data_IF_166099204566
#
_entry.id   IF_166099204566
#
_cell.length_a   1.000
_cell.length_b   1.000
_cell.length_c   1.000
_cell.angle_alpha   90.00
_cell.angle_beta   90.00
_cell.angle_gamma   90.00
#
_symmetry.space_group_name_H-M   'P 1'
#
loop_
_entity.id
_entity.type
_entity.pdbx_description
1 polymer ?
#
# COMPACT_ATOMS: atom_id res chain seq x y z
N UNK A 1 -6.29 -16.90 -2.34
CA UNK A 1 -6.66 -15.62 -1.09
C UNK A 1 -5.70 -14.77 -1.90
N UNK A 2 -6.91 -13.85 -1.95
CA UNK A 2 -6.85 -12.90 -2.79
C UNK A 2 -7.31 -11.03 -1.92
N UNK A 3 -6.37 -10.57 -1.19
CA UNK A 3 -6.58 -9.62 -0.35
C UNK A 3 -6.58 -8.10 -0.97
N UNK A 4 -6.92 -6.99 -0.52
CA UNK A 4 -6.67 -5.99 -0.91
C UNK A 4 -6.35 -5.08 1.01
N UNK A 5 -4.71 -4.48 0.93
CA UNK A 5 -5.03 -3.62 1.81
C UNK A 5 -5.31 -2.07 1.97
N UNK A 6 -6.35 -1.33 2.08
CA UNK A 6 -6.93 -0.19 2.05
C UNK A 6 -6.32 0.65 3.47
N UNK A 7 -6.41 1.76 3.46
CA UNK A 7 -6.37 2.91 4.38
C UNK A 7 -5.37 4.52 4.14
N UNK A 8 -5.49 5.23 4.59
CA UNK A 8 -4.65 6.18 4.20
C UNK A 8 -3.15 6.20 4.32
N UNK A 9 -2.63 7.26 3.49
CA UNK A 9 -0.96 7.28 3.38
C UNK A 9 -0.75 7.26 5.16
N UNK A 10 0.39 6.63 5.51
CA UNK A 10 0.62 6.72 7.23
C UNK A 10 -0.03 5.63 7.71
N UNK A 11 -1.16 5.00 7.51
CA UNK A 11 -1.85 4.04 7.84
C UNK A 11 -1.06 2.69 8.17
N UNK A 12 -0.09 2.57 7.96
CA UNK A 12 0.73 1.09 8.47
C UNK A 12 0.61 0.15 7.75
N UNK A 13 0.06 0.32 6.19
CA UNK A 13 -0.63 -0.90 5.34
C UNK A 13 1.28 -1.40 4.80
N UNK A 14 1.89 -1.31 4.31
CA UNK A 14 3.28 -1.77 4.46
C UNK A 14 4.08 -2.50 5.43
N UNK A 15 3.47 -2.20 6.71
CA UNK A 15 4.13 -2.81 8.06
C UNK A 15 3.19 -3.96 7.92
N UNK A 16 1.55 -3.87 8.09
CA UNK A 16 1.14 -5.24 7.89
C UNK A 16 1.26 -6.08 6.98
N UNK A 17 1.52 -5.38 5.24
CA UNK A 17 1.94 -6.34 4.43
C UNK A 17 3.01 -7.10 4.56
N UNK A 18 4.38 -7.07 5.23
CA UNK A 18 5.76 -7.43 5.35
C UNK A 18 5.05 -8.49 6.57
N UNK A 19 4.15 -8.53 7.49
CA UNK A 19 3.79 -9.62 8.66
C UNK A 19 2.91 -10.39 8.09
N UNK A 20 2.49 -9.83 7.21
CA UNK A 20 1.21 -10.98 5.97
C UNK A 20 2.06 -11.71 5.11
N UNK A 21 3.55 -10.81 3.93
CA UNK A 21 3.86 -11.82 3.76
C UNK A 21 4.65 -12.89 4.49
N UNK A 22 5.13 -12.53 5.78
CA UNK A 22 6.24 -13.21 6.17
C UNK A 22 5.40 -14.82 6.81
N UNK A 23 3.88 -15.30 7.27
CA UNK A 23 3.35 -16.10 7.34
C UNK A 23 2.51 -16.43 6.55
N UNK A 24 2.06 -16.05 5.04
CA UNK A 24 1.64 -16.02 4.43
C UNK A 24 2.10 -16.21 2.84
N UNK A 25 2.06 -17.89 2.17
CA UNK A 25 2.29 -17.72 0.86
C UNK A 25 2.21 -16.94 -0.46
N UNK A 26 1.85 -15.57 0.01
CA UNK A 26 1.02 -14.81 -1.32
C UNK A 26 2.34 -13.37 -1.67
N UNK A 27 2.01 -13.74 -2.59
CA UNK A 27 2.78 -12.19 -3.26
C UNK A 27 2.29 -10.52 -3.02
N UNK A 28 3.27 -10.41 -2.21
CA UNK A 28 2.90 -8.64 -1.94
C UNK A 28 2.97 -8.02 -3.29
N UNK A 29 1.88 -7.04 -3.64
CA UNK A 29 1.98 -6.61 -4.78
C UNK A 29 1.69 -4.74 -4.56
N UNK A 30 2.64 -3.99 -4.40
CA UNK A 30 2.61 -2.46 -3.79
C UNK A 30 3.26 -1.75 -5.31
N UNK A 31 1.94 -1.03 -5.65
CA UNK A 31 1.70 -0.66 -6.72
C UNK A 31 2.85 1.03 -6.66
N UNK A 32 3.16 1.53 -4.92
CA UNK A 32 4.06 2.38 -4.85
C UNK A 32 5.61 2.01 -4.78
N UNK A 33 5.69 1.09 -4.63
CA UNK A 33 6.70 0.65 -4.35
C UNK A 33 7.08 0.04 -6.05
N UNK A 34 6.28 -0.50 -7.05
CA UNK A 34 6.56 -0.79 -8.38
C UNK A 34 6.81 0.86 -8.80
N UNK A 35 6.14 1.81 -8.61
CA UNK A 35 6.66 3.00 -9.17
C UNK A 35 7.97 3.86 -8.72
N UNK A 36 8.17 3.51 -7.15
CA UNK A 36 9.44 3.73 -7.21
C UNK A 36 10.75 3.34 -7.88
N UNK A 37 10.33 1.79 -7.62
CA UNK A 37 11.46 1.34 -8.60
C UNK A 37 11.87 1.50 -10.10
N UNK A 38 10.54 1.96 -10.63
CA UNK A 38 10.62 2.37 -12.09
C UNK A 38 11.43 3.59 -12.06
N UNK A 39 11.00 4.61 -11.22
CA UNK A 39 12.12 5.76 -10.73
C UNK A 39 12.77 5.72 -10.67
N UNK A 40 13.79 4.85 -9.62
CA UNK A 40 14.85 4.46 -9.62
C UNK A 40 15.68 4.02 -10.44
N UNK A 41 14.93 3.40 -11.49
CA UNK A 41 15.85 2.38 -12.81
C UNK A 41 15.47 3.50 -13.89
N UNK A 42 15.14 4.91 -13.76
CA UNK A 42 15.39 5.75 -14.91
C UNK A 42 14.10 5.28 -16.10
N UNK A 43 12.87 4.93 -16.15
CA UNK A 43 12.35 4.19 -17.06
C UNK A 43 11.76 5.71 -17.18
N UNK A 44 10.81 5.88 -18.62
CA UNK A 44 9.99 6.35 -19.12
C UNK A 44 8.98 6.82 -18.11
N UNK A 45 8.37 5.39 -18.00
CA UNK A 45 7.08 5.38 -17.27
C UNK A 45 7.27 5.66 -15.69
N UNK A 46 8.41 5.67 -14.61
CA UNK A 46 9.09 5.92 -13.70
C UNK A 46 9.09 7.31 -13.93
N UNK A 47 10.05 8.23 -15.06
CA UNK A 47 9.59 9.68 -14.79
C UNK A 47 8.77 10.11 -14.91
N UNK A 48 7.30 9.59 -15.67
CA UNK A 48 6.35 10.17 -15.78
C UNK A 48 5.36 10.13 -14.35
N UNK A 49 5.36 9.04 -13.56
CA UNK A 49 4.51 8.71 -12.27
C UNK A 49 5.32 9.17 -11.23
N UNK A 50 7.07 10.18 -11.53
CA UNK A 50 7.70 10.69 -10.66
C UNK A 50 6.89 11.86 -10.52
N UNK A 51 6.75 12.42 -11.40
CA UNK A 51 5.82 14.21 -11.59
C UNK A 51 4.09 14.22 -10.17
N UNK A 52 3.60 12.83 -10.91
CA UNK A 52 2.19 12.45 -9.48
C UNK A 52 2.94 12.45 -8.43
N UNK A 53 3.77 11.61 -8.08
CA UNK A 53 4.46 10.99 -6.52
C UNK A 53 4.55 12.52 -6.49
N UNK A 54 5.06 12.95 -6.78
CA UNK A 54 6.55 14.35 -6.07
C UNK A 54 5.02 15.75 -5.40
N UNK A 55 3.84 15.76 -6.93
CA UNK A 55 2.76 16.56 -6.72
C UNK A 55 1.90 15.74 -5.24
N UNK A 56 1.98 14.89 -4.79
CA UNK A 56 1.39 14.02 -3.63
C UNK A 56 -0.20 13.64 -5.00
N UNK A 57 -0.25 13.67 -6.38
CA UNK A 57 -1.44 13.33 -6.55
C UNK A 57 -1.19 11.62 -7.04
N UNK A 58 -2.76 11.07 -7.63
CA UNK A 58 -2.48 9.62 -8.12
C UNK A 58 -1.65 9.55 -9.59
N UNK A 59 -0.89 8.41 -9.89
CA UNK A 59 -0.61 8.22 -11.35
C UNK A 59 -1.97 7.69 -11.92
N UNK A 60 -2.16 8.08 -12.87
CA UNK A 60 -3.62 7.52 -13.76
C UNK A 60 -3.80 6.54 -14.46
N UNK A 61 -4.74 6.34 -13.70
CA UNK A 61 -5.96 5.04 -13.61
C UNK A 61 -5.30 3.98 -14.82
N UNK A 62 -5.39 4.05 -15.87
CA UNK A 62 -4.83 3.71 -17.26
C UNK A 62 -3.48 3.14 -16.95
N UNK A 63 -2.07 3.79 -16.58
CA UNK A 63 -1.00 3.32 -16.15
C UNK A 63 -1.40 2.28 -15.32
N UNK A 64 -1.71 2.65 -14.28
CA UNK A 64 -1.99 1.82 -12.41
C UNK A 64 -2.37 0.66 -13.05
N UNK A 65 -4.00 0.96 -13.80
CA UNK A 65 -4.65 -0.59 -14.03
C UNK A 65 -3.49 -1.81 -14.80
N UNK A 66 -2.52 -0.86 -16.00
CA UNK A 66 -1.86 -1.40 -16.88
C UNK A 66 -1.00 -2.29 -16.14
N UNK A 67 0.19 -1.63 -15.01
CA UNK A 67 1.04 -2.48 -14.14
C UNK A 67 0.67 -3.62 -13.79
N UNK A 68 -0.72 -3.29 -12.90
CA UNK A 68 -1.07 -4.15 -12.34
C UNK A 68 -2.06 -5.74 -12.55
N UNK A 69 -2.77 -5.26 -13.74
CA UNK A 69 -3.08 -6.39 -14.68
C UNK A 69 -1.81 -7.40 -15.14
N UNK A 70 -0.93 -6.58 -15.97
CA UNK A 70 0.42 -7.28 -15.85
C UNK A 70 0.99 -8.09 -15.39
N UNK A 71 1.21 -7.43 -13.57
CA UNK A 71 1.81 -8.24 -12.31
C UNK A 71 0.82 -9.71 -12.27
N UNK A 72 -0.61 -9.41 -11.86
CA UNK A 72 -1.35 -10.15 -11.70
C UNK A 72 -1.53 -11.66 -12.64
N UNK A 73 -0.82 -11.59 -13.66
CA UNK A 73 -0.92 -12.55 -14.74
C UNK A 73 0.44 -13.47 -14.68
N UNK A 74 1.42 -13.06 -13.25
CA UNK A 74 2.24 -13.98 -13.39
C UNK A 74 2.09 -15.35 -12.41
N UNK A 75 3.19 -16.14 -12.21
CA UNK A 75 2.40 -17.40 -12.03
C UNK A 75 2.27 -17.76 -10.71
N UNK A 76 3.48 -16.56 -9.69
CA UNK A 76 2.93 -16.47 -8.45
C UNK A 76 2.09 -16.24 -7.79
N UNK A 77 1.22 -15.40 -8.59
CA UNK A 77 -0.37 -15.02 -8.19
C UNK A 77 -1.72 -15.62 -8.42
N UNK A 78 -1.03 -17.37 -9.00
CA UNK A 78 -2.35 -18.24 -9.08
C UNK A 78 -2.47 -18.47 -8.19
N UNK A 79 -1.96 -19.10 -6.86
CA UNK A 79 -2.48 -19.52 -5.24
C UNK A 79 -2.92 -18.01 -4.79
N UNK A 80 -2.98 -16.56 -4.86
CA UNK A 80 -3.42 -15.67 -4.35
C UNK A 80 -2.28 -14.48 -4.38
N UNK A 81 -3.02 -13.17 -3.74
CA UNK A 81 -2.14 -12.17 -4.12
C UNK A 81 -2.45 -11.09 -2.30
N UNK A 82 -1.55 -10.33 -2.54
CA UNK A 82 -2.13 -8.99 -1.27
C UNK A 82 -1.72 -7.75 -2.47
N UNK A 83 -2.32 -7.19 -2.90
CA UNK A 83 -2.73 -5.89 -3.32
C UNK A 83 -2.42 -4.39 -2.68
N UNK A 84 -1.30 -3.89 -2.26
CA UNK A 84 -1.36 -2.31 -1.32
C UNK A 84 -1.27 -1.15 -2.30
N UNK A 85 -2.07 -0.03 -1.82
CA UNK A 85 -1.88 1.38 -2.74
C UNK A 85 -2.55 0.82 -4.00
N UNK A 86 -3.46 -0.46 -4.41
CA UNK A 86 -4.35 -0.35 -5.84
C UNK A 86 -5.38 -1.62 -4.71
N UNK A 87 -7.04 -1.29 -5.13
CA UNK A 87 -7.27 0.15 -6.32
C UNK A 87 -6.81 1.43 -5.42
N UNK A 88 -7.26 2.42 -5.69
CA UNK A 88 -7.36 4.12 -5.50
C UNK A 88 -8.28 4.60 -5.62
N UNK A 89 -8.81 4.56 -6.61
CA UNK A 89 -10.26 4.90 -6.97
C UNK A 89 -11.12 3.89 -7.72
N UNK A 90 -12.72 4.29 -7.87
CA UNK A 90 -13.43 3.14 -8.02
C UNK A 90 -13.33 2.72 -9.17
N UNK A 91 -13.19 3.55 -10.08
CA UNK A 91 -13.02 3.31 -11.53
C UNK A 91 -11.32 2.20 -11.65
N UNK A 92 -10.93 1.99 -10.66
CA UNK A 92 -9.67 0.92 -10.96
C UNK A 92 -10.69 -0.32 -10.27
N UNK A 93 -11.30 -0.25 -8.98
CA UNK A 93 -11.85 -0.92 -8.21
C UNK A 93 -12.59 -2.10 -9.48
N UNK A 94 -13.38 -0.88 -10.40
CA UNK A 94 -13.98 -1.65 -11.38
C UNK A 94 -13.08 -2.48 -12.58
N UNK A 95 -12.27 -1.84 -12.82
CA UNK A 95 -11.28 -2.24 -13.58
C UNK A 95 -10.55 -3.84 -12.65
N UNK A 96 -10.48 -3.59 -11.92
CA UNK A 96 -10.03 -4.66 -10.79
C UNK A 96 -10.41 -6.45 -11.25
N UNK A 97 -11.86 -5.94 -10.84
CA UNK A 97 -12.56 -6.93 -10.55
C UNK A 97 -13.05 -7.60 -11.68
N UNK A 98 -13.17 -6.90 -13.17
CA UNK A 98 -13.08 -7.08 -14.70
C UNK A 98 -11.91 -8.33 -14.81
N UNK A 99 -10.85 -7.52 -14.42
CA UNK A 99 -9.31 -8.26 -14.79
C UNK A 99 -9.50 -9.63 -13.78
N UNK A 100 -9.83 -9.98 -12.50
CA UNK A 100 -10.01 -10.86 -11.83
C UNK A 100 -11.15 -11.84 -12.77
N UNK A 101 -11.71 -11.25 -12.88
CA UNK A 101 -13.24 -12.13 -13.39
C UNK A 101 -12.58 -13.05 -14.83
N UNK A 102 -11.81 -12.48 -15.80
CA UNK A 102 -11.35 -12.90 -16.55
C UNK A 102 -10.04 -14.25 -16.21
N UNK A 103 -9.70 -14.23 -14.84
CA UNK A 103 -8.59 -15.00 -14.16
C UNK A 103 -9.40 -15.78 -13.01
N UNK A 104 -10.82 -15.77 -13.49
CA UNK A 104 -11.67 -16.84 -12.40
C UNK A 104 -11.51 -17.10 -11.09
N UNK A 105 -11.10 -15.18 -10.48
CA UNK A 105 -10.58 -15.00 -9.35
C UNK A 105 -12.09 -13.72 -8.98
N UNK A 106 -11.54 -13.63 -7.67
CA UNK A 106 -12.38 -12.36 -7.18
C UNK A 106 -11.55 -11.80 -5.68
N UNK A 107 -11.92 -10.43 -5.50
CA UNK A 107 -11.47 -10.20 -4.13
C UNK A 107 -12.35 -10.91 -3.17
N UNK A 108 -11.12 -11.33 -2.14
CA UNK A 108 -12.19 -12.39 -0.85
C UNK A 108 -12.20 -11.26 0.04
N UNK A 109 -10.86 -10.59 0.43
CA UNK A 109 -11.27 -9.49 1.31
C UNK A 109 -10.97 -8.06 1.08
N UNK A 110 -11.22 -6.77 1.15
CA UNK A 110 -10.68 -5.46 1.36
C UNK A 110 -10.66 -5.40 2.60
N UNK A 111 -9.07 -5.05 3.26
CA UNK A 111 -8.98 -4.83 4.53
C UNK A 111 -9.28 -3.55 4.92
N UNK A 112 -9.70 -2.65 5.10
CA UNK A 112 -9.58 -1.11 5.44
C UNK A 112 -8.77 -0.50 7.18
N UNK A 113 -7.48 -0.35 7.31
CA UNK A 113 -6.59 0.45 8.41
C UNK A 113 -7.36 1.74 8.14
N UNK A 114 -7.94 1.58 9.77
CA UNK A 114 -8.58 3.32 9.91
C UNK A 114 -7.29 3.85 10.71
N UNK A 115 -6.77 4.82 10.60
CA UNK A 115 -6.21 5.85 11.82
C UNK A 115 -6.57 6.95 11.43
N UNK A 116 -6.63 8.09 12.59
CA UNK A 116 -6.63 9.77 12.91
C UNK A 116 -5.91 10.00 11.94
N UNK A 117 -6.90 11.04 11.60
CA UNK A 117 -5.79 12.21 10.72
C UNK A 117 -4.50 12.87 11.64
N UNK A 118 -4.77 13.48 12.49
CA UNK A 118 -3.40 13.93 13.06
C UNK A 118 -2.20 12.60 13.19
N UNK A 119 -2.55 11.49 13.85
CA UNK A 119 -1.44 10.55 13.90
C UNK A 119 -0.84 10.08 12.47
N UNK A 120 -1.36 10.37 11.50
CA UNK A 120 -1.41 9.97 9.80
C UNK A 120 0.28 10.69 10.15
N UNK A 121 -0.29 12.52 9.75
CA UNK A 121 0.50 13.16 9.66
C UNK A 121 1.82 12.83 10.14
N UNK A 122 2.00 12.92 11.39
CA UNK A 122 2.79 12.36 12.38
C UNK A 122 3.57 10.87 11.78
N UNK A 123 3.24 10.00 11.10
CA UNK A 123 3.65 9.22 10.59
C UNK A 123 4.21 9.07 9.30
N UNK A 124 3.79 10.09 8.82
CA UNK A 124 4.34 10.23 7.13
C UNK A 124 5.53 11.04 7.51
N UNK A 125 5.46 12.16 8.30
CA UNK A 125 6.88 12.74 8.57
C UNK A 125 7.67 12.57 9.01
N UNK A 126 7.46 11.60 10.21
CA UNK A 126 8.69 10.54 10.41
C UNK A 126 9.07 9.58 9.70
N UNK A 127 7.99 9.22 8.59
CA UNK A 127 8.98 7.96 8.14
C UNK A 127 10.08 7.83 7.09
N UNK A 128 10.96 6.85 7.35
CA UNK A 128 12.53 6.77 6.50
C UNK A 128 12.32 5.41 6.20
N UNK A 129 13.02 5.19 4.90
CA UNK A 129 12.84 4.14 4.36
C UNK A 129 14.62 3.45 3.58
N UNK A 130 14.86 2.25 3.77
CA UNK A 130 15.92 1.69 2.93
C UNK A 130 15.78 2.13 1.43
N UNK A 131 16.92 2.48 1.06
CA UNK A 131 17.17 2.64 -0.51
C UNK A 131 17.16 1.46 -1.30
N UNK A 132 17.55 0.58 -0.73
CA UNK A 132 18.28 -1.23 -1.45
C UNK A 132 16.58 -2.16 -0.53
N UNK A 133 17.06 -2.45 0.28
CA UNK A 133 15.80 -4.08 0.50
C UNK A 133 13.91 -2.60 0.54
N UNK A 134 13.74 -1.78 1.10
CA UNK A 134 12.44 -0.72 0.81
C UNK A 134 12.09 -0.83 2.65
N UNK A 135 12.60 -1.77 3.15
CA UNK A 135 12.58 -1.44 5.21
C UNK A 135 12.05 -0.28 5.42
N UNK A 136 10.87 -0.30 6.00
CA UNK A 136 10.17 1.13 6.79
C UNK A 136 10.50 1.23 8.30
N UNK A 137 11.70 2.36 8.65
CA UNK A 137 11.75 2.90 10.02
C UNK A 137 10.80 4.19 10.06
N UNK A 138 10.72 4.21 11.26
CA UNK A 138 10.29 5.42 11.70
C UNK A 138 10.99 6.24 13.15
N UNK A 139 11.15 7.76 12.87
CA UNK A 139 12.11 8.14 13.58
C UNK A 139 11.80 8.34 15.22
N UNK A 140 10.63 7.74 15.57
CA UNK A 140 10.00 7.78 16.99
C UNK A 140 9.54 6.42 17.20
N UNK A 141 8.58 5.57 16.53
CA UNK A 141 8.13 4.68 16.35
C UNK A 141 8.70 3.18 16.40
N UNK A 142 9.98 3.21 15.39
CA UNK A 142 10.68 2.19 15.37
C UNK A 142 11.94 2.59 14.58
N UNK A 143 12.38 3.28 15.40
CA UNK A 143 13.97 4.11 14.73
C UNK A 143 15.32 2.64 14.30
N UNK A 144 15.81 2.86 13.51
CA UNK A 144 17.04 2.00 13.20
C UNK A 144 18.12 1.94 14.52
N UNK A 145 18.80 1.04 15.00
CA UNK A 145 20.00 1.29 15.76
C UNK A 145 20.71 1.86 15.75
N UNK A 146 21.31 2.36 14.00
CA UNK A 146 22.65 3.06 13.72
C UNK A 146 21.33 4.10 12.93
N UNK A 147 21.75 5.53 13.58
CA UNK A 147 21.18 6.41 12.53
C UNK A 147 21.81 6.56 11.30
N UNK A 148 20.56 6.64 10.10
CA UNK A 148 20.74 6.58 8.28
C UNK A 148 20.92 5.31 8.19
N UNK A 149 20.78 4.43 8.79
CA UNK A 149 21.33 2.84 8.82
C UNK A 149 20.68 1.60 8.71
N UNK A 150 20.30 0.84 7.80
CA UNK A 150 19.22 -0.03 7.67
C UNK A 150 19.72 -1.49 8.80
N UNK A 151 18.74 -1.86 9.74
CA UNK A 151 19.44 -2.26 9.86
C UNK A 151 19.06 -4.06 9.47
N UNK A 152 18.57 -4.00 8.52
CA UNK A 152 18.62 -5.22 7.83
C UNK A 152 19.57 -5.64 6.67
N UNK A 153 20.08 -4.68 6.17
CA UNK A 153 20.69 -4.95 5.29
C UNK A 153 22.11 -3.75 5.11
N UNK A 154 21.73 -3.01 6.27
CA UNK A 154 23.55 -2.10 5.80
C UNK A 154 22.63 -0.85 4.88
N UNK A 155 22.25 -0.82 4.05
CA UNK A 155 21.37 0.25 2.89
C UNK A 155 21.21 1.40 4.13
N UNK A 156 21.55 2.49 2.79
CA UNK A 156 21.27 4.34 3.17
C UNK A 156 19.71 4.10 3.64
N UNK A 157 19.50 5.01 4.76
CA UNK A 157 17.83 5.07 5.16
C UNK A 157 17.47 6.51 4.68
N UNK A 158 16.43 6.47 3.78
CA UNK A 158 16.15 8.17 3.33
C UNK A 158 14.67 8.46 4.11
N UNK A 159 14.25 10.19 4.12
CA UNK A 159 12.54 10.28 4.10
C UNK A 159 12.13 9.71 2.56
N UNK A 160 11.12 9.60 1.94
CA UNK A 160 10.03 9.81 0.43
C UNK A 160 10.08 11.08 0.51
N UNK A 161 10.51 11.39 -0.70
CA UNK A 161 10.38 12.95 -1.24
C UNK A 161 8.84 13.12 -1.04
N UNK A 162 7.72 12.48 -1.34
CA UNK A 162 6.43 11.73 -1.51
C UNK A 162 6.01 12.64 0.38
N UNK A 163 7.16 12.05 1.52
CA UNK A 163 6.29 12.21 2.76
C UNK A 163 6.97 14.15 3.49
N UNK A 164 7.29 14.75 2.80
CA UNK A 164 7.67 16.51 3.17
C UNK A 164 6.13 17.28 3.11
N UNK A 165 6.28 17.81 4.21
CA UNK A 165 5.02 18.65 4.65
C UNK A 165 3.54 19.25 3.78
N UNK A 166 3.71 19.79 2.63
CA UNK A 166 2.66 20.11 1.48
C UNK A 166 2.23 18.77 0.88
N UNK A 167 3.08 18.04 0.58
CA UNK A 167 3.23 17.07 -0.31
C UNK A 167 1.71 15.85 0.50
N UNK A 168 2.38 15.63 2.05
CA UNK A 168 1.60 14.87 2.88
C UNK A 168 0.17 15.13 3.32
N UNK A 169 -0.27 16.48 3.03
CA UNK A 169 -1.47 17.04 3.29
C UNK A 169 -2.13 16.71 1.91
N UNK A 170 -1.75 17.06 0.66
CA UNK A 170 -2.23 16.64 -0.47
C UNK A 170 -2.68 15.19 -0.81
N UNK A 171 -2.08 14.81 -0.38
CA UNK A 171 -1.83 12.54 -0.36
C UNK A 171 -3.11 12.29 0.36
N UNK A 172 -3.83 13.34 1.59
CA UNK A 172 -4.72 13.24 2.46
C UNK A 172 -5.95 13.57 2.33
N UNK A 173 -5.85 14.50 1.27
CA UNK A 173 -7.06 15.45 0.51
C UNK A 173 -7.01 14.43 -0.43
N UNK A 174 -6.32 14.10 -1.15
CA UNK A 174 -6.16 12.90 -2.83
C UNK A 174 -6.72 11.73 -2.14
N UNK A 175 -6.78 11.36 -0.83
CA UNK A 175 -7.38 9.57 -0.76
C UNK A 175 -8.76 10.23 0.05
N UNK A 176 -8.69 11.28 1.08
CA UNK A 176 -10.46 11.39 1.37
C UNK A 176 -11.34 11.70 0.25
N UNK A 177 -10.84 11.99 -1.24
CA UNK A 177 -11.71 12.23 -2.40
C UNK A 177 -11.79 11.35 -3.42
N UNK A 178 -11.00 10.42 -3.79
CA UNK A 178 -10.88 9.47 -4.51
C UNK A 178 -10.63 8.33 -4.12
N UNK A 179 -9.87 7.55 -2.97
CA UNK A 179 -9.83 6.54 -2.46
C UNK A 179 -10.85 6.41 -1.34
N UNK A 180 -11.43 7.19 -0.94
CA UNK A 180 -12.22 6.63 0.48
C UNK A 180 -13.74 6.27 -0.05
N UNK A 181 -14.31 6.62 -1.41
CA UNK A 181 -15.10 5.95 -1.72
C UNK A 181 -15.63 4.58 -2.15
N UNK A 182 -14.19 3.93 -2.37
CA UNK A 182 -13.90 2.28 -2.06
C UNK A 182 -14.39 1.62 -1.10
N UNK A 183 -14.75 2.31 0.09
CA UNK A 183 -15.18 1.94 1.00
C UNK A 183 -16.79 1.28 1.15
N UNK A 184 -18.09 2.38 0.90
CA UNK A 184 -19.17 1.89 0.29
C UNK A 184 -18.87 1.05 -1.08
N UNK A 185 -18.12 0.89 -2.25
CA UNK A 185 -17.80 0.41 -3.05
C UNK A 185 -17.42 -1.09 -2.62
N UNK A 186 -16.40 -1.65 -1.49
CA UNK A 186 -16.24 -2.82 -0.90
C UNK A 186 -17.11 -3.61 -0.08
N UNK A 187 -17.84 -2.39 0.62
CA UNK A 187 -19.57 -2.55 1.76
C UNK A 187 -20.48 -2.92 1.19
N UNK A 188 -20.62 -2.75 -0.44
CA UNK A 188 -22.13 -3.28 -1.07
C UNK A 188 -20.79 -4.77 -1.54
N UNK A 189 -20.12 -5.02 -1.96
CA UNK A 189 -19.91 -6.48 -2.64
C UNK A 189 -20.04 -7.34 -1.01
N UNK A 190 -20.11 -6.48 -0.18
CA UNK A 190 -20.16 -7.97 1.17
C UNK A 190 -18.80 -8.37 2.12
N UNK A 191 -17.67 -7.91 0.92
CA UNK A 191 -15.97 -8.41 1.47
C UNK A 191 -15.06 -7.14 2.56
N UNK A 192 -15.83 -6.08 2.79
CA UNK A 192 -15.21 -5.07 3.62
C UNK A 192 -14.85 -5.37 4.97
N UNK A 193 -13.25 -5.57 5.33
CA UNK A 193 -13.35 -5.32 6.72
C UNK A 193 -12.50 -4.10 7.39
N UNK A 194 -13.02 -3.46 8.68
CA UNK A 194 -12.86 -2.42 9.37
C UNK A 194 -11.58 -2.39 10.26
N UNK A 195 -10.36 -2.00 10.12
CA UNK A 195 -9.55 -2.24 10.92
C UNK A 195 -8.98 -1.14 11.92
N UNK A 196 -9.13 -0.69 13.17
CA UNK A 196 -8.91 0.01 13.94
C UNK A 196 -7.10 0.08 13.91
N UNK A 197 -6.50 1.14 13.40
CA UNK A 197 -4.71 1.00 13.18
C UNK A 197 -4.17 1.43 13.94
N UNK A 198 -5.11 2.36 14.99
CA UNK A 198 -4.45 3.79 15.94
C UNK A 198 -4.06 2.25 17.39
N UNK A 199 -3.25 1.74 17.60
CA UNK A 199 -2.74 0.42 18.12
C UNK A 199 -1.35 0.12 17.72
N UNK A 200 -0.84 -0.86 18.35
CA UNK A 200 0.28 -1.61 18.08
C UNK A 200 0.42 -2.33 16.59
N UNK A 201 1.28 -2.27 16.32
CA UNK A 201 1.53 -3.66 14.78
C UNK A 201 0.92 -4.52 14.81
N UNK A 202 1.39 -5.07 15.86
CA UNK A 202 1.28 -6.94 16.19
C UNK A 202 -0.73 -6.90 16.75
N UNK A 203 -1.04 -5.86 17.14
CA UNK A 203 -2.48 -5.98 17.38
C UNK A 203 -3.23 -6.14 16.26
N UNK A 204 -3.15 -4.94 15.71
CA UNK A 204 -3.47 -4.53 14.25
C UNK A 204 -3.48 -6.15 13.12
N UNK A 205 -2.32 -6.78 13.19
CA UNK A 205 -1.72 -7.47 12.65
C UNK A 205 -3.30 -8.98 12.91
N UNK A 206 -3.19 -9.19 14.44
CA UNK A 206 -4.17 -10.18 15.29
C UNK A 206 -5.40 -10.06 14.55
N UNK A 207 -6.07 -8.86 14.58
CA UNK A 207 -7.35 -8.67 13.64
C UNK A 207 -7.59 -8.77 11.93
N UNK A 208 -6.24 -8.49 11.56
CA UNK A 208 -5.87 -8.75 10.04
C UNK A 208 -6.11 -10.31 10.32
N UNK A 209 -5.28 -11.06 10.76
CA UNK A 209 -5.69 -12.75 10.96
C UNK A 209 -6.53 -13.36 11.16
N UNK A 210 -7.32 -12.62 12.39
CA UNK A 210 -9.30 -13.53 11.98
C UNK A 210 -9.58 -13.26 11.30
N UNK A 211 -9.58 -12.12 10.35
CA UNK A 211 -10.26 -11.99 8.90
C UNK A 211 -9.87 -12.69 8.12
N UNK A 212 -8.57 -12.98 7.47
CA UNK A 212 -7.90 -13.87 6.56
C UNK A 212 -8.09 -15.42 7.28
N UNK A 213 -7.77 -15.57 8.34
CA UNK A 213 -8.51 -17.15 8.70
C UNK A 213 -9.85 -17.34 8.77
N UNK A 214 -11.07 -16.39 8.26
CA UNK A 214 -12.27 -16.68 8.01
C UNK A 214 -12.96 -16.73 6.47
N UNK A 215 -11.81 -16.67 5.86
CA UNK A 215 -12.03 -16.72 4.49
C UNK A 215 -11.52 -17.76 3.38
#
# INVERSE_FOLDING_TARGET
MNIILMGPPGAGKGTQADLIKANYPIPHISTGDMFRDAVSNGTEMGMEAKKYMDSGRLVPDEVTIGIVQDRLNAQDCNQGFLLDGFPRTVKQAEALDQVLAQLGKRVEAAINIDVPEDILVERMTGRISCKDCKTVYHLKFNAPAKEGVCDKCGGELVQRSDDQGETVKKRLEVYAEQTNPLIEYYQKQGNFYGIDGNRSSQEVFKDIEKVMGSL
#
